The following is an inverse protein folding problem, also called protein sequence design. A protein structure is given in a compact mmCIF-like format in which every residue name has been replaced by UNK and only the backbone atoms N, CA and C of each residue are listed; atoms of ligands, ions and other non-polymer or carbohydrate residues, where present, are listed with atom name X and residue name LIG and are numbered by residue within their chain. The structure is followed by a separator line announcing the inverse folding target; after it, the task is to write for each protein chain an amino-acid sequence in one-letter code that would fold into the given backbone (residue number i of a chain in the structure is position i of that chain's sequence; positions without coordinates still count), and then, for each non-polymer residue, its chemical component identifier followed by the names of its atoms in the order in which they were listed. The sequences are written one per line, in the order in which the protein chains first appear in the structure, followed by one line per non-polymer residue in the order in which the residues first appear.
data_IF_866296616452
#
_entry.id   IF_866296616452
#
_cell.length_a   1.000
_cell.length_b   1.000
_cell.length_c   1.000
_cell.angle_alpha   90.00
_cell.angle_beta   90.00
_cell.angle_gamma   90.00
#
_symmetry.space_group_name_H-M   'P 1'
#
loop_
_entity.id
_entity.type
_entity.pdbx_description
1 polymer ?
#
# COMPACT_ATOMS: atom_id res chain seq x y z
N UNK A 1 -12.74 22.79 -47.22
CA UNK A 1 -12.12 23.90 -45.72
C UNK A 1 -12.96 24.04 -44.71
N UNK A 2 -13.36 23.03 -43.70
CA UNK A 2 -14.30 23.44 -42.59
C UNK A 2 -13.04 23.25 -41.11
N UNK A 3 -12.82 24.71 -40.45
CA UNK A 3 -12.35 25.05 -39.39
C UNK A 3 -13.07 25.20 -38.38
N UNK A 4 -13.00 23.78 -37.65
CA UNK A 4 -13.39 23.68 -36.07
C UNK A 4 -12.59 24.14 -35.60
N UNK A 5 -12.29 25.26 -34.75
CA UNK A 5 -11.97 25.88 -33.47
C UNK A 5 -13.00 25.77 -32.02
N UNK A 6 -12.77 24.97 -31.20
CA UNK A 6 -13.46 24.63 -30.33
C UNK A 6 -12.32 24.23 -29.40
N UNK A 7 -11.62 24.85 -28.46
CA UNK A 7 -10.32 24.48 -27.22
C UNK A 7 -11.53 24.40 -25.90
N UNK A 8 -12.03 23.00 -25.26
CA UNK A 8 -12.73 22.92 -24.25
C UNK A 8 -11.46 21.85 -23.51
N UNK A 9 -10.82 22.16 -22.55
CA UNK A 9 -10.47 20.99 -22.14
C UNK A 9 -11.24 20.73 -20.80
N UNK A 10 -12.07 19.73 -20.84
CA UNK A 10 -12.88 19.17 -19.97
C UNK A 10 -12.46 18.47 -18.40
N UNK A 11 -12.17 19.81 -18.32
CA UNK A 11 -11.33 19.52 -16.70
C UNK A 11 -12.24 19.14 -15.77
N UNK A 12 -12.29 17.47 -15.63
CA UNK A 12 -13.24 16.73 -14.55
C UNK A 12 -12.08 16.50 -13.98
N UNK A 13 -12.35 17.68 -12.88
CA UNK A 13 -12.19 18.00 -11.75
C UNK A 13 -13.30 16.65 -11.23
N UNK A 14 -12.40 15.42 -10.50
CA UNK A 14 -13.13 13.68 -9.85
C UNK A 14 -12.93 14.43 -8.57
N UNK A 15 -13.97 14.90 -8.09
CA UNK A 15 -13.62 15.53 -6.65
C UNK A 15 -13.03 14.04 -5.59
N UNK A 16 -12.16 14.62 -5.01
CA UNK A 16 -11.72 13.64 -3.91
C UNK A 16 -12.94 13.62 -2.54
N UNK A 17 -14.18 11.95 -2.42
CA UNK A 17 -14.36 11.98 -1.48
C UNK A 17 -13.83 11.59 -0.22
N UNK A 18 -13.66 13.31 0.51
CA UNK A 18 -13.20 12.94 1.81
C UNK A 18 -14.26 11.82 2.36
N UNK A 19 -14.14 10.58 2.69
CA UNK A 19 -14.23 9.58 3.59
C UNK A 19 -14.24 10.47 4.94
N UNK A 20 -15.10 10.86 5.43
CA UNK A 20 -15.32 11.15 7.04
C UNK A 20 -14.65 10.03 8.14
N UNK A 21 -13.50 10.72 8.36
CA UNK A 21 -13.42 9.80 9.99
C UNK A 21 -14.96 10.35 10.70
N UNK A 22 -15.51 9.86 11.01
CA UNK A 22 -16.92 10.12 12.03
C UNK A 22 -16.32 9.74 13.31
N UNK A 23 -15.71 11.07 13.77
CA UNK A 23 -15.75 11.18 15.33
C UNK A 23 -17.22 11.36 16.18
N UNK A 24 -17.40 10.45 16.60
CA UNK A 24 -18.40 10.52 17.55
C UNK A 24 -17.80 9.67 18.83
N UNK A 25 -17.73 10.64 20.05
CA UNK A 25 -17.15 10.85 21.06
C UNK A 25 -18.32 9.30 21.79
N UNK A 26 -17.26 8.66 22.73
CA UNK A 26 -17.28 8.09 23.82
C UNK A 26 -16.98 6.39 23.97
N UNK A 27 -15.89 6.37 24.93
CA UNK A 27 -15.40 5.67 25.83
C UNK A 27 -14.31 5.48 26.12
N UNK A 28 -13.83 5.63 27.07
CA UNK A 28 -12.58 5.56 28.05
C UNK A 28 -12.28 4.16 27.81
N UNK A 29 -11.49 3.60 26.67
CA UNK A 29 -10.67 2.19 26.96
C UNK A 29 -9.03 2.96 26.61
N UNK A 30 -8.14 2.32 27.88
CA UNK A 30 -6.68 2.46 27.57
C UNK A 30 -6.42 1.39 26.98
N UNK A 31 -6.81 1.24 25.54
CA UNK A 31 -6.16 0.37 24.60
C UNK A 31 -4.94 1.49 24.14
N UNK A 32 -3.94 0.75 24.47
CA UNK A 32 -2.63 1.21 23.73
C UNK A 32 -2.18 0.45 22.46
N UNK A 33 -3.36 0.98 21.46
CA UNK A 33 -3.28 0.13 19.87
C UNK A 33 -2.30 1.34 19.18
N UNK A 34 -1.17 1.02 18.83
CA UNK A 34 -0.38 1.68 17.78
C UNK A 34 -1.46 1.89 16.50
N UNK A 35 -1.65 3.09 16.61
CA UNK A 35 -2.36 4.10 15.49
C UNK A 35 -2.07 3.66 14.21
N UNK A 36 -2.67 3.36 12.95
CA UNK A 36 -2.63 2.67 12.08
C UNK A 36 -1.97 3.79 11.35
N UNK A 37 -0.22 3.19 10.92
CA UNK A 37 0.59 4.40 10.76
C UNK A 37 0.65 4.38 8.68
N UNK A 38 -0.11 5.23 7.74
CA UNK A 38 -0.47 5.04 6.64
C UNK A 38 0.33 5.44 5.68
N UNK A 39 1.33 6.46 6.57
CA UNK A 39 2.87 7.16 6.11
C UNK A 39 3.26 6.29 5.27
N UNK A 40 3.99 5.48 6.71
CA UNK A 40 4.76 4.41 6.61
C UNK A 40 4.51 3.24 6.10
N UNK A 41 3.05 3.06 5.72
CA UNK A 41 2.48 1.51 4.69
C UNK A 41 2.82 2.06 3.45
N UNK A 42 2.74 3.42 3.07
CA UNK A 42 2.24 3.69 1.51
C UNK A 42 4.36 3.88 1.12
N UNK A 43 4.76 4.45 2.01
CA UNK A 43 6.45 3.78 1.87
C UNK A 43 7.21 2.44 1.35
N UNK A 44 6.49 1.53 2.77
CA UNK A 44 6.68 0.49 2.22
C UNK A 44 5.96 -0.15 1.52
N UNK A 45 5.27 0.26 0.47
CA UNK A 45 4.58 -0.04 -0.85
C UNK A 45 5.27 0.07 -1.57
N UNK A 46 5.35 1.26 -1.89
CA UNK A 46 6.59 1.42 -3.10
C UNK A 46 8.14 0.99 -3.02
N UNK A 47 8.60 0.72 -2.13
CA UNK A 47 9.63 -0.40 -1.44
C UNK A 47 9.47 -1.95 -2.19
N UNK A 48 8.22 -2.20 -1.99
CA UNK A 48 7.59 -3.77 -2.42
C UNK A 48 7.96 -3.65 -3.82
N UNK A 49 6.90 -2.81 -4.31
CA UNK A 49 6.62 -2.55 -5.38
C UNK A 49 8.27 -2.32 -6.21
N UNK A 50 9.40 -1.49 -5.71
CA UNK A 50 11.04 -1.58 -6.53
C UNK A 50 11.67 -2.72 -6.26
N UNK A 51 11.54 -3.39 -4.95
CA UNK A 51 11.96 -4.65 -4.32
C UNK A 51 11.23 -5.54 -5.17
N UNK A 52 10.72 -5.91 -5.94
CA UNK A 52 10.05 -7.01 -6.06
C UNK A 52 9.84 -6.95 -7.77
N UNK A 53 10.49 -5.07 -8.52
CA UNK A 53 11.13 -5.25 -9.97
C UNK A 53 12.63 -5.53 -9.97
N UNK A 54 13.37 -5.25 -8.92
CA UNK A 54 14.67 -5.50 -8.72
C UNK A 54 14.82 -6.92 -8.84
N UNK A 55 13.83 -8.26 -7.46
CA UNK A 55 14.09 -9.31 -7.63
C UNK A 55 13.61 -10.07 -9.05
N UNK A 56 12.25 -9.66 -9.67
CA UNK A 56 12.12 -10.27 -11.17
C UNK A 56 13.06 -10.06 -12.16
N UNK A 57 13.74 -8.56 -11.93
CA UNK A 57 14.87 -9.05 -13.06
C UNK A 57 16.23 -9.27 -12.50
N UNK A 58 16.84 -9.20 -11.45
CA UNK A 58 17.79 -10.50 -11.12
C UNK A 58 17.16 -11.73 -9.65
N UNK A 59 17.28 -12.91 -10.11
CA UNK A 59 16.27 -13.21 -8.74
C UNK A 59 18.01 -13.91 -8.17
N UNK A 60 18.29 -12.77 -7.59
CA UNK A 60 19.90 -13.52 -6.42
C UNK A 60 18.78 -13.43 -5.18
N UNK A 61 19.75 -14.87 -4.49
CA UNK A 61 19.81 -14.82 -2.77
C UNK A 61 19.55 -13.58 -1.93
N UNK A 62 20.39 -12.21 -2.15
CA UNK A 62 20.50 -11.05 -1.87
C UNK A 62 18.77 -9.79 -2.17
N UNK A 63 18.62 -10.27 -3.39
CA UNK A 63 17.10 -9.69 -4.12
C UNK A 63 16.06 -10.33 -3.28
N UNK A 64 16.01 -11.53 -3.41
CA UNK A 64 14.98 -12.33 -3.22
C UNK A 64 15.26 -12.13 -1.66
N UNK A 65 15.77 -11.93 -0.83
CA UNK A 65 15.67 -11.85 0.75
C UNK A 65 14.92 -10.04 0.97
N UNK A 66 15.79 -9.13 0.59
CA UNK A 66 15.58 -7.85 0.59
C UNK A 66 13.86 -7.99 -0.30
N UNK A 67 13.54 -8.54 -0.93
CA UNK A 67 11.93 -8.62 -1.17
C UNK A 67 11.34 -9.47 -0.23
N UNK A 68 11.64 -10.21 0.33
CA UNK A 68 10.56 -10.77 1.28
C UNK A 68 10.52 -10.23 2.58
N UNK A 69 11.65 -9.35 3.36
CA UNK A 69 12.09 -8.61 4.22
C UNK A 69 11.01 -7.50 4.21
N UNK A 70 10.99 -7.02 3.25
CA UNK A 70 9.55 -5.70 2.74
C UNK A 70 8.28 -6.16 2.96
N UNK A 71 8.01 -7.52 2.51
CA UNK A 71 7.22 -7.80 2.00
C UNK A 71 6.43 -7.94 3.83
N UNK A 72 7.52 -8.54 4.93
CA UNK A 72 7.18 -8.93 5.84
C UNK A 72 6.94 -7.49 7.09
N UNK A 73 8.06 -6.69 6.66
CA UNK A 73 7.59 -5.35 7.10
C UNK A 73 6.03 -4.75 7.21
N UNK A 74 6.05 -4.83 5.89
CA UNK A 74 4.47 -4.21 5.51
C UNK A 74 3.31 -4.66 6.34
N UNK A 75 3.76 -6.10 6.53
CA UNK A 75 2.56 -7.08 7.23
C UNK A 75 2.54 -6.70 8.66
N UNK A 76 3.88 -6.72 9.22
CA UNK A 76 3.65 -6.20 10.55
C UNK A 76 3.10 -5.03 10.83
N UNK A 77 3.80 -3.75 10.19
CA UNK A 77 2.78 -2.10 10.31
C UNK A 77 1.08 -2.13 9.67
N UNK A 78 1.33 -3.59 8.94
CA UNK A 78 -0.66 -3.55 8.93
C UNK A 78 -1.21 -4.16 9.86
N UNK A 79 -0.93 -5.10 10.61
CA UNK A 79 -1.44 -5.92 11.50
C UNK A 79 -2.91 -4.91 12.43
N UNK A 80 -2.28 -3.63 12.49
CA UNK A 80 -3.40 -2.48 12.87
C UNK A 80 -4.22 -1.85 12.53
N UNK A 81 -3.83 -2.35 11.25
CA UNK A 81 -4.85 -1.45 9.75
C UNK A 81 -5.83 -2.32 8.98
N UNK A 82 -7.36 -2.07 9.78
CA UNK A 82 -8.09 -3.12 9.69
C UNK A 82 -8.45 -2.81 7.79
N UNK A 83 -8.35 -1.82 7.27
CA UNK A 83 -8.41 -1.41 5.37
C UNK A 83 -7.48 -2.25 5.06
N UNK A 84 -6.38 -2.69 5.35
CA UNK A 84 -5.35 -3.55 4.46
C UNK A 84 -5.45 -5.24 4.80
N UNK A 85 -6.33 -5.26 5.51
CA UNK A 85 -6.58 -6.88 4.94
C UNK A 85 -6.34 -7.59 4.10
N UNK A 86 -6.75 -7.02 3.09
CA UNK A 86 -6.79 -7.70 1.57
C UNK A 86 -5.38 -7.71 1.08
N UNK A 87 -4.18 -6.73 1.16
CA UNK A 87 -2.80 -6.63 0.95
C UNK A 87 -2.11 -7.48 2.17
N UNK A 88 -2.50 -7.63 3.53
CA UNK A 88 -2.28 -8.87 4.24
C UNK A 88 -1.92 -10.04 3.33
N UNK A 89 -3.56 -10.17 3.39
CA UNK A 89 -3.43 -12.07 2.50
C UNK A 89 -2.91 -12.41 1.39
N UNK A 90 -2.79 -10.58 0.09
CA UNK A 90 -2.00 -11.42 -0.83
C UNK A 90 -0.75 -11.67 -0.50
N UNK A 91 -0.45 -10.81 0.19
CA UNK A 91 1.92 -11.11 0.38
C UNK A 91 1.71 -12.12 1.70
N UNK A 92 1.06 -12.70 2.75
CA UNK A 92 1.38 -13.56 3.26
C UNK A 92 1.41 -14.84 1.82
N UNK A 93 0.41 -14.66 1.18
CA UNK A 93 0.75 -16.00 -0.04
C UNK A 93 1.73 -15.93 -0.98
N UNK A 94 2.12 -14.74 -0.77
CA UNK A 94 3.36 -13.98 -2.13
C UNK A 94 5.01 -14.93 -1.03
N UNK A 95 4.77 -14.70 0.04
CA UNK A 95 5.75 -14.90 1.01
C UNK A 95 5.60 -16.82 1.25
N UNK A 96 4.50 -17.49 1.11
CA UNK A 96 4.53 -18.79 1.37
C UNK A 96 4.79 -19.56 0.14
N UNK A 97 5.00 -18.52 -1.50
CA UNK A 97 5.52 -19.17 -2.60
C UNK A 97 7.26 -18.86 -2.56
N UNK A 98 7.36 -17.84 -1.96
CA UNK A 98 9.10 -17.28 -2.13
C UNK A 98 9.75 -17.98 -1.51
N UNK A 99 10.91 -18.49 -2.15
CA UNK A 99 11.82 -19.78 -1.65
C UNK A 99 13.49 -18.99 -1.66
N UNK A 100 14.28 -18.76 -1.00
CA UNK A 100 15.22 -17.57 -1.05
C UNK A 100 16.19 -18.32 -0.61
N UNK A 101 16.46 -19.63 -1.00
CA UNK A 101 17.64 -20.77 -1.05
C UNK A 101 18.54 -20.77 -1.75
#
# INVERSE_FOLDING_TARGET
MIKIKYLFPVLLLISFSFVSCNNEDDDDDDFSGQSCNVEELTELLEEIIDLGALYSQNQSTANCIAYREVLEDFIEEAENCPSAQDDIDDFERVLSALNCN
#
